data_IF_995689572029
#
_entry.id   IF_995689572029
#
_cell.length_a   1.000
_cell.length_b   1.000
_cell.length_c   1.000
_cell.angle_alpha   90.00
_cell.angle_beta   90.00
_cell.angle_gamma   90.00
#
_symmetry.space_group_name_H-M   'P 1'
#
loop_
_entity.id
_entity.type
_entity.pdbx_description
1 polymer ?
#
# COMPACT_ATOMS: atom_id res chain seq x y z
N UNK A 1 20.95 -24.98 -2.79
CA UNK A 1 22.48 -23.56 -2.32
C UNK A 1 21.68 -22.35 -1.94
N UNK A 2 21.65 -21.62 -0.64
CA UNK A 2 21.35 -20.28 -0.40
C UNK A 2 21.70 -19.33 -1.22
N UNK A 3 21.92 -18.32 -1.66
CA UNK A 3 22.72 -17.46 -2.31
C UNK A 3 22.79 -16.22 -1.31
N UNK A 4 23.55 -16.08 -1.08
CA UNK A 4 24.20 -14.89 0.10
C UNK A 4 23.83 -13.58 -0.36
N UNK A 5 22.97 -12.47 0.25
CA UNK A 5 22.26 -11.33 -0.73
C UNK A 5 23.45 -10.69 -0.18
N UNK A 6 23.92 -9.31 -0.54
CA UNK A 6 25.09 -8.65 -0.29
C UNK A 6 23.84 -7.76 0.80
N UNK A 7 24.54 -7.41 1.87
CA UNK A 7 24.29 -6.69 3.34
C UNK A 7 23.11 -5.31 2.74
N UNK A 8 23.69 -4.44 2.03
CA UNK A 8 22.80 -3.66 1.21
C UNK A 8 21.45 -4.09 1.19
N UNK A 9 21.18 -4.81 0.28
CA UNK A 9 19.87 -5.74 0.25
C UNK A 9 19.37 -5.85 1.12
N UNK A 10 19.60 -6.48 2.23
CA UNK A 10 19.57 -6.61 3.52
C UNK A 10 18.67 -5.80 4.29
N UNK A 11 19.80 -4.74 4.27
CA UNK A 11 19.36 -3.89 4.76
C UNK A 11 18.10 -2.66 3.97
N UNK A 12 17.88 -2.60 2.74
CA UNK A 12 16.79 -1.99 2.01
C UNK A 12 15.71 -2.92 2.09
N UNK A 13 15.48 -4.58 2.44
CA UNK A 13 14.47 -5.19 2.43
C UNK A 13 13.92 -4.89 3.89
N UNK A 14 14.95 -5.11 4.92
CA UNK A 14 14.20 -4.56 5.97
C UNK A 14 13.86 -3.33 6.42
N UNK A 15 14.25 -2.11 5.85
CA UNK A 15 13.83 -0.74 5.80
C UNK A 15 12.29 -0.68 5.13
N UNK A 16 12.27 -1.49 3.76
CA UNK A 16 11.02 -1.76 3.28
C UNK A 16 9.89 -2.33 4.29
N UNK A 17 10.30 -3.47 4.87
CA UNK A 17 9.43 -3.96 6.11
C UNK A 17 8.73 -3.32 6.81
N UNK A 18 10.05 -2.16 7.55
CA UNK A 18 9.96 -1.88 8.88
C UNK A 18 8.62 -0.21 8.40
N UNK A 19 8.38 0.46 7.09
CA UNK A 19 8.21 1.22 6.52
C UNK A 19 6.46 0.37 6.41
N UNK A 20 6.53 -0.46 5.97
CA UNK A 20 5.15 -1.45 5.83
C UNK A 20 4.53 -0.89 7.11
N UNK A 21 5.22 -1.61 7.96
CA UNK A 21 4.63 -1.45 9.72
C UNK A 21 4.64 -1.02 9.99
N UNK A 22 5.04 0.42 10.05
CA UNK A 22 4.74 1.87 10.33
C UNK A 22 3.59 2.38 9.64
N UNK A 23 3.50 2.21 8.71
CA UNK A 23 2.00 2.37 7.92
C UNK A 23 0.98 1.78 8.23
N UNK A 24 0.99 0.54 8.72
CA UNK A 24 -0.18 -0.32 9.46
C UNK A 24 -0.32 0.55 10.35
N UNK A 25 0.51 0.52 11.59
CA UNK A 25 0.30 1.21 12.84
C UNK A 25 -0.09 2.32 12.78
N UNK A 26 0.19 3.06 11.86
CA UNK A 26 -0.36 4.54 11.38
C UNK A 26 -1.78 4.30 11.06
N UNK A 27 -1.94 3.52 10.33
CA UNK A 27 -3.55 3.46 9.88
C UNK A 27 -4.87 2.61 11.00
N UNK A 28 -4.03 2.05 11.72
CA UNK A 28 -4.67 1.02 12.75
C UNK A 28 -4.93 2.77 13.62
N UNK A 29 -4.28 3.37 14.03
CA UNK A 29 -4.32 4.22 15.12
C UNK A 29 -5.44 5.52 14.59
N UNK A 30 -5.29 5.65 13.07
CA UNK A 30 -6.69 6.25 12.52
C UNK A 30 -7.91 5.71 11.98
N UNK A 31 -8.16 4.28 12.52
CA UNK A 31 -9.32 3.27 12.20
C UNK A 31 -9.69 2.59 11.48
N UNK A 32 -8.61 2.50 10.79
CA UNK A 32 -8.22 1.85 9.88
C UNK A 32 -8.09 0.12 9.94
N UNK A 33 -8.97 -0.81 9.76
CA UNK A 33 -8.86 -2.28 9.65
C UNK A 33 -7.64 -2.56 8.74
N UNK A 34 -6.74 -3.23 8.82
CA UNK A 34 -5.71 -4.16 7.87
C UNK A 34 -6.04 -5.44 7.80
N UNK A 35 -6.54 -5.57 5.98
CA UNK A 35 -7.53 -6.54 5.72
C UNK A 35 -6.11 -7.22 5.15
N UNK A 36 -5.11 -7.02 4.37
CA UNK A 36 -3.83 -8.00 3.98
C UNK A 36 -2.80 -7.02 4.09
N UNK A 37 -1.35 -7.62 4.07
CA UNK A 37 -0.12 -6.67 4.11
C UNK A 37 0.45 -7.78 3.05
N UNK A 38 1.04 -6.90 2.40
CA UNK A 38 2.34 -7.57 1.26
C UNK A 38 1.32 -8.22 -0.02
N UNK A 39 -0.10 -8.11 0.03
CA UNK A 39 -0.75 -8.81 -0.85
C UNK A 39 -0.25 -9.43 -2.50
N UNK A 40 -0.40 -10.54 -2.73
CA UNK A 40 0.48 -11.31 -4.04
C UNK A 40 -0.67 -11.52 -5.24
N UNK A 41 -0.33 -11.24 -6.10
CA UNK A 41 -1.66 -11.48 -6.67
C UNK A 41 -1.12 -11.64 -8.16
N UNK A 42 -1.58 -12.46 -9.10
CA UNK A 42 -0.66 -12.76 -10.75
C UNK A 42 -0.73 -11.47 -11.42
N UNK A 43 -1.39 -10.53 -10.85
CA UNK A 43 -1.39 -8.76 -11.81
C UNK A 43 -0.30 -7.97 -11.23
N UNK A 44 0.29 -8.58 -9.77
CA UNK A 44 0.92 -7.58 -9.20
C UNK A 44 0.59 -7.52 -7.49
N UNK A 45 1.90 -6.90 -7.19
CA UNK A 45 1.87 -6.79 -5.53
C UNK A 45 0.78 -5.77 -4.80
N UNK A 46 0.51 -5.62 -3.79
CA UNK A 46 0.05 -4.12 -2.92
C UNK A 46 0.12 -4.61 -1.77
N UNK A 47 1.14 -3.28 -1.07
CA UNK A 47 1.43 -3.22 -0.05
C UNK A 47 0.97 -3.61 1.28
N UNK A 48 -0.31 -2.46 1.36
CA UNK A 48 -1.27 -2.98 2.45
C UNK A 48 -2.52 -2.50 1.97
N UNK A 49 -3.63 -3.69 2.33
CA UNK A 49 -5.12 -3.29 1.86
C UNK A 49 -6.04 -2.88 3.32
N UNK A 50 -6.46 -2.60 3.22
CA UNK A 50 -7.22 -1.49 4.37
C UNK A 50 -8.71 -1.37 4.65
N UNK A 51 -9.45 -1.55 5.02
CA UNK A 51 -11.20 -1.15 4.94
C UNK A 51 -10.67 0.64 6.05
N UNK A 52 -10.91 1.31 4.99
CA UNK A 52 -11.15 2.57 6.03
C UNK A 52 -12.71 2.80 7.15
N UNK A 53 -12.75 3.42 8.29
CA UNK A 53 -13.82 3.56 8.78
C UNK A 53 -15.00 3.94 8.30
N UNK A 54 -16.10 3.11 8.29
CA UNK A 54 -17.13 3.50 7.19
C UNK A 54 -17.02 4.03 6.18
N UNK A 55 -15.93 3.76 5.49
CA UNK A 55 -15.65 3.96 4.13
C UNK A 55 -15.46 2.91 3.31
N UNK A 56 -14.52 2.98 1.94
CA UNK A 56 -13.56 2.34 1.16
C UNK A 56 -13.24 1.63 1.67
N UNK A 57 -12.69 0.57 0.62
CA UNK A 57 -11.44 -0.72 0.61
C UNK A 57 -10.13 0.01 0.27
N UNK A 58 -9.06 0.26 0.94
CA UNK A 58 -8.16 1.37 0.41
C UNK A 58 -6.73 0.41 -0.22
N UNK A 59 -6.40 0.34 -1.36
CA UNK A 59 -5.43 -0.18 -2.27
C UNK A 59 -4.30 0.99 -1.68
N UNK A 60 -2.91 0.53 -0.88
CA UNK A 60 -2.24 1.10 -0.55
C UNK A 60 -1.03 0.82 -0.66
N UNK A 61 -0.12 2.22 -1.12
CA UNK A 61 1.19 1.83 -1.94
C UNK A 61 1.61 2.73 -0.63
N UNK A 62 3.24 1.90 -0.02
CA UNK A 62 4.21 2.34 1.16
C UNK A 62 5.22 3.36 0.06
N UNK A 63 5.40 4.20 0.79
CA UNK A 63 6.77 4.66 0.19
C UNK A 63 7.51 5.19 1.28
N UNK A 64 8.95 5.08 1.18
CA UNK A 64 9.63 5.04 2.29
C UNK A 64 10.75 6.64 1.81
N UNK A 65 9.99 7.96 1.56
CA UNK A 65 10.91 8.85 0.78
C UNK A 65 10.63 9.91 1.64
N UNK A 66 11.27 10.90 1.57
CA UNK A 66 11.56 12.08 2.94
C UNK A 66 10.03 12.99 2.38
N UNK A 67 10.09 13.29 1.13
CA UNK A 67 9.20 14.54 1.04
C UNK A 67 8.00 13.70 0.44
N UNK A 68 6.43 14.25 1.26
CA UNK A 68 5.19 13.64 0.74
C UNK A 68 4.95 13.55 -0.66
N UNK A 69 5.19 14.94 -0.98
CA UNK A 69 4.93 15.65 -2.42
C UNK A 69 5.44 14.61 -3.47
N UNK A 70 6.84 14.33 -3.18
CA UNK A 70 7.04 13.20 -3.85
C UNK A 70 6.47 12.08 -4.17
N UNK A 71 6.37 11.13 -2.62
CA UNK A 71 6.11 10.38 -2.86
C UNK A 71 4.51 10.35 -3.67
N UNK A 72 3.49 11.17 -3.31
CA UNK A 72 2.19 10.85 -4.07
C UNK A 72 2.45 10.75 -5.54
N UNK A 73 3.51 11.74 -6.40
CA UNK A 73 4.07 11.66 -7.97
C UNK A 73 4.56 10.46 -8.12
N UNK A 74 4.71 9.83 -6.97
CA UNK A 74 5.54 8.68 -7.56
C UNK A 74 5.02 7.24 -8.16
N UNK A 75 3.65 7.12 -8.21
CA UNK A 75 3.29 6.18 -8.85
C UNK A 75 3.02 5.86 -9.94
N UNK A 76 3.26 5.62 -11.13
CA UNK A 76 3.46 5.66 -12.15
C UNK A 76 2.34 4.93 -13.08
N UNK A 77 2.23 5.53 -14.14
CA UNK A 77 0.75 5.05 -14.73
C UNK A 77 0.89 3.29 -14.78
N UNK A 78 1.99 2.79 -15.28
CA UNK A 78 1.84 1.15 -15.30
C UNK A 78 1.57 0.78 -14.29
N UNK A 79 1.83 1.39 -13.28
CA UNK A 79 1.78 0.28 -11.69
C UNK A 79 0.63 0.90 -11.17
N UNK A 80 0.41 2.12 -11.58
CA UNK A 80 -1.31 1.92 -11.44
C UNK A 80 -2.27 1.44 -11.90
N UNK A 81 -1.72 0.97 -12.83
CA UNK A 81 -2.78 -0.27 -13.65
C UNK A 81 -2.92 -1.48 -13.39
N UNK A 82 -1.42 -2.24 -12.58
CA UNK A 82 -1.33 -3.19 -11.68
C UNK A 82 -2.10 -3.23 -10.66
N UNK A 83 -1.66 -2.12 -9.55
CA UNK A 83 -2.62 -2.44 -8.62
C UNK A 83 -3.97 -2.48 -8.92
N UNK A 84 -4.56 -1.56 -10.16
CA UNK A 84 -5.86 -1.78 -10.27
C UNK A 84 -6.70 -3.03 -10.12
N UNK A 85 -5.55 -3.31 -11.65
CA UNK A 85 -5.39 -5.28 -11.33
C UNK A 85 -5.55 -6.20 -10.17
N UNK A 86 -5.10 -5.77 -9.57
CA UNK A 86 -4.52 -6.91 -7.98
C UNK A 86 -6.07 -6.47 -7.38
N UNK A 87 -6.41 -5.16 -7.28
CA UNK A 87 -7.40 -4.49 -6.38
C UNK A 87 -8.76 -5.74 -6.97
N UNK A 88 -8.98 -6.01 -8.47
CA UNK A 88 -9.98 -6.00 -8.65
C UNK A 88 -10.28 -7.83 -8.21
N UNK A 89 -8.72 -8.60 -8.68
CA UNK A 89 -8.39 -9.76 -8.41
C UNK A 89 -8.99 -10.25 -7.01
N UNK A 90 -8.44 -9.25 -5.91
CA UNK A 90 -8.50 -9.17 -4.58
C UNK A 90 -9.97 -9.27 -4.00
N UNK A 91 -11.12 -8.59 -4.48
CA UNK A 91 -12.35 -7.91 -4.46
C UNK A 91 -13.66 -8.69 -5.35
N UNK A 92 -12.62 -9.87 -6.37
CA UNK A 92 -13.70 -10.59 -6.85
C UNK A 92 -14.14 -11.48 -6.14
N UNK A 93 -13.47 -12.27 -4.99
CA UNK A 93 -14.03 -12.83 -3.88
C UNK A 93 -14.51 -12.61 -2.70
N UNK A 94 -14.63 -11.64 -2.95
CA UNK A 94 -15.30 -10.72 -1.76
C UNK A 94 -16.20 -9.62 -1.71
N UNK A 95 -17.25 -10.28 -1.92
CA UNK A 95 -18.51 -9.30 -2.83
C UNK A 95 -19.34 -8.03 -1.35
N UNK A 96 -19.17 -8.59 -0.07
CA UNK A 96 -18.91 -7.86 1.38
C UNK A 96 -18.22 -6.41 1.16
N UNK A 97 -16.86 -6.57 0.77
CA UNK A 97 -15.66 -5.58 0.75
C UNK A 97 -16.22 -4.76 -0.73
N UNK A 98 -16.45 -5.72 -2.23
CA UNK A 98 -16.62 -4.58 -3.43
C UNK A 98 -17.47 -4.16 -3.39
N UNK A 99 -19.00 -4.28 -2.47
CA UNK A 99 -19.62 -2.98 -2.08
C UNK A 99 -19.47 -2.05 -0.97
N UNK A 100 -18.60 -2.22 -0.40
CA UNK A 100 -17.70 -0.52 0.07
C UNK A 100 -17.41 0.50 -0.50
N UNK A 101 -16.68 0.33 -2.13
CA UNK A 101 -15.83 0.85 -2.81
C UNK A 101 -14.47 1.01 -2.90
N UNK A 102 -13.63 1.27 -3.58
CA UNK A 102 -12.48 1.26 -3.68
C UNK A 102 -11.73 2.29 -3.37
N UNK A 103 -10.19 2.83 -3.01
CA UNK A 103 -9.83 3.82 -3.17
C UNK A 103 -8.11 3.52 -2.94
N UNK A 104 -7.43 4.36 -3.25
CA UNK A 104 -6.14 4.59 -3.93
C UNK A 104 -5.27 5.55 -3.23
N UNK A 105 -4.62 4.91 -2.33
CA UNK A 105 -3.58 5.64 -1.38
C UNK A 105 -2.59 5.67 -1.56
N UNK A 106 -1.69 6.08 -0.98
CA UNK A 106 -0.21 6.35 -0.25
C UNK A 106 0.12 6.76 0.98
N UNK A 107 0.79 6.27 1.54
CA UNK A 107 1.36 6.56 3.00
C UNK A 107 2.96 6.66 2.89
N UNK A 108 3.23 7.78 2.96
CA UNK A 108 4.90 7.90 2.79
C UNK A 108 5.42 7.98 4.15
N UNK A 109 6.82 7.61 3.81
CA UNK A 109 7.25 7.23 5.35
C UNK A 109 8.68 7.75 5.51
N UNK A 110 8.80 8.78 6.09
CA UNK A 110 9.98 9.72 6.13
C UNK A 110 11.50 9.77 7.01
N UNK A 111 12.25 10.11 7.54
CA UNK A 111 12.94 9.81 8.24
C UNK A 111 13.05 10.92 9.19
N UNK A 112 12.43 10.59 10.46
CA UNK A 112 12.33 11.30 11.63
C UNK A 112 11.16 12.74 11.78
N UNK A 113 10.36 11.56 10.84
CA UNK A 113 8.92 12.32 10.76
C UNK A 113 8.04 11.75 11.06
N UNK A 114 6.59 12.26 10.95
CA UNK A 114 5.13 11.11 11.05
C UNK A 114 5.09 10.63 9.85
N UNK A 115 4.14 9.38 9.51
CA UNK A 115 3.25 8.88 8.04
C UNK A 115 2.97 10.14 7.59
N UNK A 116 2.77 10.00 6.51
CA UNK A 116 1.99 11.14 5.37
C UNK A 116 0.98 10.21 4.72
N UNK A 117 -0.76 10.31 4.82
CA UNK A 117 -1.26 9.51 4.24
C UNK A 117 -1.98 10.39 3.08
N UNK A 118 -1.98 10.21 2.22
CA UNK A 118 -2.49 10.92 1.01
C UNK A 118 -3.34 9.35 0.15
N UNK A 119 -4.67 10.41 0.43
CA UNK A 119 -5.40 9.85 -0.49
C UNK A 119 -6.13 9.98 -0.87
N UNK A 120 -6.25 8.55 -2.14
CA UNK A 120 -7.10 9.03 -3.21
C UNK A 120 -6.82 9.48 -4.33
N UNK A 121 -5.61 9.36 -4.28
CA UNK A 121 -4.19 9.50 -5.14
C UNK A 121 -4.03 9.42 -6.65
N UNK A 122 -5.06 8.80 -7.27
CA UNK A 122 -5.54 7.95 -8.45
C UNK A 122 -6.83 7.55 -8.84
N UNK A 123 -7.57 7.26 -9.74
CA UNK A 123 -9.00 6.81 -9.84
C UNK A 123 -8.32 5.38 -11.02
N UNK A 124 -9.58 4.46 -10.56
CA UNK A 124 -9.44 3.31 -11.24
C UNK A 124 -10.53 2.77 -11.33
N UNK A 125 -10.94 2.20 -12.31
CA UNK A 125 -12.17 1.43 -12.54
C UNK A 125 -11.86 -0.02 -11.64
N UNK A 126 -12.47 -0.35 -10.51
CA UNK A 126 -12.56 -1.76 -10.30
C UNK A 126 -14.10 -2.87 -9.72
#
# INVERSE_FOLDING_TARGET
MAIDRPDKYRAAERRGHNSESLAALWLRLKGYRILARRLKTRAGEIDLVAAAPFGPVCFIEVKARQKARAAAESVAPAQQTRIARAACLYLAGRPGLARRGARFDIVAIGTGSLPVHHRDVWQADV
#
